data_IF_047605681284
#
_entry.id   IF_047605681284
#
_cell.length_a   1.000
_cell.length_b   1.000
_cell.length_c   1.000
_cell.angle_alpha   90.00
_cell.angle_beta   90.00
_cell.angle_gamma   90.00
#
_symmetry.space_group_name_H-M   'P 1'
#
loop_
_entity.id
_entity.type
_entity.pdbx_description
1 polymer ?
#
# COMPACT_ATOMS: atom_id res chain seq x y z
N UNK A 1 18.23 52.64 -19.89
CA UNK A 1 17.61 51.84 -20.80
C UNK A 1 17.53 50.32 -20.85
N UNK A 2 16.44 49.87 -20.41
CA UNK A 2 16.15 48.18 -19.87
C UNK A 2 16.70 47.80 -18.99
N UNK A 3 16.59 47.86 -18.13
CA UNK A 3 17.27 47.02 -16.94
C UNK A 3 16.42 45.35 -16.82
N UNK A 4 17.37 44.85 -17.31
CA UNK A 4 17.50 43.40 -16.94
C UNK A 4 17.42 42.53 -15.34
N UNK A 5 16.58 43.12 -14.78
CA UNK A 5 16.37 42.50 -13.55
C UNK A 5 16.20 40.85 -13.70
N UNK A 6 17.13 40.27 -13.90
CA UNK A 6 17.01 38.47 -13.73
C UNK A 6 16.36 38.22 -12.41
N UNK A 7 14.88 38.38 -12.44
CA UNK A 7 14.20 37.92 -11.30
C UNK A 7 14.86 35.97 -11.28
N UNK A 8 15.17 35.69 -10.27
CA UNK A 8 15.95 34.44 -9.50
C UNK A 8 14.54 33.91 -9.70
N UNK A 9 13.15 33.07 -10.22
CA UNK A 9 12.36 32.40 -10.03
C UNK A 9 13.07 31.72 -8.79
N UNK A 10 13.00 31.68 -7.80
CA UNK A 10 12.86 31.30 -6.45
C UNK A 10 11.56 29.98 -6.43
N UNK A 11 12.30 29.30 -7.25
CA UNK A 11 11.67 27.97 -7.34
C UNK A 11 11.90 27.36 -6.20
N UNK A 12 10.82 27.35 -4.82
CA UNK A 12 11.00 26.06 -3.71
C UNK A 12 11.92 24.90 -4.30
N UNK A 13 12.67 24.57 -3.40
CA UNK A 13 13.11 22.45 -3.14
C UNK A 13 12.26 22.09 -4.01
N UNK A 14 10.65 21.78 -3.85
CA UNK A 14 9.78 21.51 -4.19
C UNK A 14 9.16 21.88 -5.74
N UNK A 15 9.43 23.12 -5.91
CA UNK A 15 9.08 23.69 -7.36
C UNK A 15 10.33 23.15 -8.62
N UNK A 16 11.68 23.16 -7.89
CA UNK A 16 12.45 22.63 -8.98
C UNK A 16 11.96 20.56 -9.06
N UNK A 17 11.90 20.24 -8.07
CA UNK A 17 11.81 18.80 -8.16
C UNK A 17 10.29 18.15 -9.23
N UNK A 18 9.63 19.24 -9.46
CA UNK A 18 7.93 19.57 -10.08
C UNK A 18 8.97 19.31 -11.46
N UNK A 19 9.56 20.65 -12.08
CA UNK A 19 10.75 20.55 -13.43
C UNK A 19 11.64 19.32 -13.66
N UNK A 20 12.01 18.88 -12.84
CA UNK A 20 12.74 17.88 -13.01
C UNK A 20 12.07 16.29 -13.05
N UNK A 21 10.65 16.33 -12.86
CA UNK A 21 9.46 15.09 -12.89
C UNK A 21 9.09 15.59 -14.09
N UNK A 22 8.74 16.51 -14.89
CA UNK A 22 8.33 16.95 -16.12
C UNK A 22 9.53 16.51 -17.14
N UNK A 23 10.69 17.23 -17.04
CA UNK A 23 11.94 16.75 -17.80
C UNK A 23 11.91 14.96 -18.21
N UNK A 24 12.45 14.04 -17.22
CA UNK A 24 12.49 13.39 -16.81
C UNK A 24 10.75 12.19 -17.43
N UNK A 25 10.14 12.64 -16.95
CA UNK A 25 8.48 12.61 -17.94
C UNK A 25 8.47 12.54 -19.29
N UNK A 26 8.86 13.32 -19.70
CA UNK A 26 8.72 14.11 -20.99
C UNK A 26 10.20 13.29 -22.24
N UNK A 27 11.26 13.34 -21.37
CA UNK A 27 12.27 12.14 -21.69
C UNK A 27 11.76 10.76 -22.10
N UNK A 28 10.96 10.27 -21.40
CA UNK A 28 10.92 8.68 -20.88
C UNK A 28 9.31 8.49 -22.30
N UNK A 29 8.57 9.48 -21.91
CA UNK A 29 7.54 9.52 -23.27
C UNK A 29 8.23 9.63 -24.49
N UNK A 30 9.05 10.42 -24.75
CA UNK A 30 10.19 10.36 -25.88
C UNK A 30 10.83 9.26 -26.79
N UNK A 31 11.52 8.35 -25.65
CA UNK A 31 12.26 7.44 -25.72
C UNK A 31 11.18 6.21 -26.03
N UNK A 32 9.90 6.03 -25.57
CA UNK A 32 8.95 5.02 -25.99
C UNK A 32 8.72 5.63 -27.14
N UNK A 33 8.15 6.87 -27.46
CA UNK A 33 7.82 6.77 -29.11
C UNK A 33 8.75 6.65 -30.07
N UNK A 34 10.43 6.98 -29.89
CA UNK A 34 11.30 6.49 -30.82
C UNK A 34 10.85 4.68 -30.86
N UNK A 35 10.98 4.06 -29.77
CA UNK A 35 10.66 2.49 -29.86
C UNK A 35 9.32 2.04 -30.87
N UNK A 36 8.54 2.63 -30.54
CA UNK A 36 7.33 2.03 -31.11
C UNK A 36 7.45 2.33 -32.27
N UNK A 37 8.21 3.43 -33.13
CA UNK A 37 8.65 3.89 -34.29
C UNK A 37 9.55 2.65 -35.11
N UNK A 38 10.66 2.45 -33.72
CA UNK A 38 11.19 1.27 -34.53
C UNK A 38 10.75 0.24 -34.59
N UNK A 39 10.00 -0.51 -33.89
CA UNK A 39 9.20 -1.42 -33.96
C UNK A 39 7.71 -1.64 -35.01
N UNK A 40 8.16 -0.66 -36.12
CA UNK A 40 7.39 -0.79 -37.31
C UNK A 40 5.76 -0.11 -36.71
N UNK A 41 5.40 0.62 -35.60
CA UNK A 41 4.17 0.97 -35.37
C UNK A 41 4.23 2.44 -35.93
N UNK A 42 2.97 2.95 -35.87
CA UNK A 42 2.72 4.09 -35.97
C UNK A 42 3.46 5.35 -34.85
N UNK A 43 3.92 6.32 -35.42
CA UNK A 43 4.63 6.99 -34.32
C UNK A 43 3.47 7.91 -33.67
N UNK A 44 3.28 8.22 -32.32
CA UNK A 44 2.46 8.42 -31.32
C UNK A 44 2.13 10.08 -31.89
N UNK A 45 0.96 10.39 -32.46
CA UNK A 45 0.18 11.45 -32.99
C UNK A 45 0.19 12.51 -31.67
N UNK A 46 0.04 14.03 -31.41
CA UNK A 46 -0.04 14.36 -30.72
C UNK A 46 -0.99 14.27 -29.71
N UNK A 47 -2.08 13.64 -29.74
CA UNK A 47 -2.99 13.37 -28.40
C UNK A 47 -2.24 11.96 -27.64
N UNK A 48 -1.84 11.09 -28.28
CA UNK A 48 -1.07 10.09 -28.07
C UNK A 48 -0.19 10.83 -27.06
N UNK A 49 0.76 11.56 -27.63
CA UNK A 49 2.29 11.59 -27.19
C UNK A 49 1.53 12.44 -25.52
N UNK A 50 0.47 13.25 -25.84
CA UNK A 50 0.03 14.18 -24.54
C UNK A 50 -0.55 12.43 -23.57
N UNK A 51 -0.92 12.01 -23.98
CA UNK A 51 -1.73 10.75 -23.21
C UNK A 51 -0.75 10.13 -22.67
N UNK A 52 0.32 9.79 -22.79
CA UNK A 52 1.45 8.41 -22.65
C UNK A 52 2.23 9.72 -21.36
N UNK A 53 2.54 10.85 -22.33
CA UNK A 53 2.95 11.58 -20.92
C UNK A 53 2.59 11.90 -19.84
N UNK A 54 1.15 12.16 -19.59
CA UNK A 54 0.83 12.20 -18.38
C UNK A 54 0.54 11.28 -17.31
N UNK A 55 0.37 10.01 -18.15
CA UNK A 55 0.29 8.67 -17.35
C UNK A 55 1.49 8.35 -17.26
N UNK A 56 2.52 8.07 -18.04
CA UNK A 56 4.22 8.26 -17.08
C UNK A 56 4.41 9.36 -16.38
N UNK A 57 4.24 10.81 -16.33
CA UNK A 57 4.66 11.46 -14.91
C UNK A 57 3.75 11.29 -13.96
N UNK A 58 2.08 10.89 -14.03
CA UNK A 58 1.43 10.76 -12.79
C UNK A 58 2.13 9.55 -12.38
N UNK A 59 2.39 8.25 -13.01
CA UNK A 59 2.96 7.17 -12.35
C UNK A 59 4.57 7.22 -11.79
N UNK A 60 5.09 8.32 -12.20
CA UNK A 60 6.45 8.49 -11.68
C UNK A 60 6.32 9.52 -10.34
N UNK A 61 5.39 10.20 -10.70
CA UNK A 61 5.17 11.36 -9.53
C UNK A 61 5.13 10.38 -8.25
N UNK A 62 4.16 9.40 -8.47
CA UNK A 62 3.28 8.50 -7.33
C UNK A 62 4.12 7.73 -6.87
N UNK A 63 5.12 6.62 -7.87
CA UNK A 63 6.28 5.63 -7.47
C UNK A 63 7.20 6.34 -6.16
N UNK A 64 7.65 7.54 -7.06
CA UNK A 64 8.55 8.49 -6.26
C UNK A 64 8.13 9.22 -5.12
N UNK A 65 6.77 9.47 -4.84
CA UNK A 65 6.36 10.04 -3.61
C UNK A 65 6.05 8.75 -2.45
N UNK A 66 5.39 7.95 -3.35
CA UNK A 66 5.28 6.66 -2.52
C UNK A 66 6.46 6.28 -1.49
N UNK A 67 7.44 5.67 -1.90
CA UNK A 67 9.06 5.49 -2.23
C UNK A 67 9.60 6.18 -0.78
N UNK A 68 9.05 7.88 -0.94
CA UNK A 68 9.71 8.41 0.19
C UNK A 68 8.54 8.47 1.61
N UNK A 69 7.51 8.71 0.85
CA UNK A 69 6.67 8.35 1.81
C UNK A 69 6.83 7.83 2.84
N UNK A 70 5.94 6.59 2.37
CA UNK A 70 5.83 5.35 2.98
C UNK A 70 7.55 5.06 3.37
N UNK A 71 8.79 4.57 2.91
CA UNK A 71 9.59 4.37 3.15
C UNK A 71 10.84 5.36 4.46
N UNK A 72 9.89 6.59 4.26
CA UNK A 72 10.40 6.98 5.70
C UNK A 72 9.46 7.00 7.27
N UNK A 73 8.51 6.44 6.54
CA UNK A 73 7.22 5.86 7.26
C UNK A 73 7.89 4.65 8.42
N UNK A 74 8.31 3.57 7.00
CA UNK A 74 8.93 2.50 7.37
C UNK A 74 10.57 2.89 8.49
N UNK A 75 10.52 3.55 7.93
CA UNK A 75 12.59 3.99 8.80
C UNK A 75 11.86 4.31 10.07
N UNK A 76 10.77 5.00 10.36
CA UNK A 76 11.02 6.05 11.85
C UNK A 76 10.12 4.36 12.76
N UNK A 77 9.43 4.06 11.57
CA UNK A 77 8.60 3.04 12.83
C UNK A 77 9.66 1.56 12.85
N UNK A 78 10.23 1.02 12.25
CA UNK A 78 11.89 0.23 12.46
C UNK A 78 12.88 0.78 13.59
N UNK A 79 12.99 2.32 13.51
CA UNK A 79 13.90 3.03 14.44
C UNK A 79 13.25 2.67 16.01
N UNK A 80 12.15 2.77 15.71
CA UNK A 80 11.12 2.92 17.10
C UNK A 80 10.92 1.61 17.69
N UNK A 81 11.26 0.27 16.65
CA UNK A 81 11.27 -0.98 17.13
C UNK A 81 12.10 -1.46 17.63
N UNK A 82 13.60 -1.35 17.06
CA UNK A 82 14.94 -1.68 17.57
C UNK A 82 15.40 -0.61 19.01
N UNK A 83 14.91 1.09 19.08
CA UNK A 83 15.31 1.71 19.91
C UNK A 83 13.98 1.91 21.00
N UNK A 84 12.76 2.31 20.73
CA UNK A 84 11.90 1.94 21.77
C UNK A 84 11.48 1.31 22.89
N UNK A 85 11.36 1.42 23.71
CA UNK A 85 10.95 1.11 25.17
C UNK A 85 9.54 0.53 24.85
N UNK A 86 8.82 -0.72 25.51
CA UNK A 86 7.73 -0.92 25.75
C UNK A 86 7.52 -0.58 26.79
N UNK A 87 6.07 0.27 27.36
CA UNK A 87 5.58 0.64 28.46
C UNK A 87 3.77 0.45 28.00
N UNK A 88 3.47 -0.14 28.90
CA UNK A 88 2.13 -0.47 29.64
C UNK A 88 1.23 0.98 29.85
N UNK A 89 0.42 1.34 28.59
CA UNK A 89 -0.18 3.09 28.93
C UNK A 89 -1.69 2.15 28.87
N UNK A 90 -2.11 3.24 30.05
CA UNK A 90 -3.47 3.48 30.28
C UNK A 90 -4.59 4.18 29.66
N UNK A 91 -5.67 3.66 28.91
CA UNK A 91 -6.53 4.83 27.84
C UNK A 91 -7.00 5.77 29.60
N UNK A 92 -7.32 6.55 29.31
CA UNK A 92 -7.18 8.22 30.20
C UNK A 92 -8.54 8.26 29.21
N UNK A 93 -8.35 9.03 28.07
CA UNK A 93 -9.85 9.59 27.98
C UNK A 93 -10.00 9.39 26.54
N UNK A 94 -11.05 9.79 25.18
CA UNK A 94 -10.90 9.81 23.92
C UNK A 94 -11.56 11.14 23.72
N UNK A 95 -11.32 11.58 22.30
CA UNK A 95 -11.77 12.53 21.57
C UNK A 95 -12.76 11.90 20.57
N UNK A 96 -14.11 12.55 20.20
CA UNK A 96 -14.42 12.36 19.25
C UNK A 96 -14.91 13.17 17.90
N UNK A 97 -14.99 12.51 17.33
CA UNK A 97 -15.16 13.04 15.51
C UNK A 97 -16.59 12.53 15.08
N UNK A 98 -17.13 13.45 14.24
CA UNK A 98 -18.89 13.21 13.50
C UNK A 98 -17.97 12.98 12.50
N UNK A 99 -18.22 11.92 11.83
CA UNK A 99 -17.89 11.84 10.35
C UNK A 99 -19.59 11.56 9.34
N UNK A 100 -19.86 12.33 8.90
CA UNK A 100 -20.88 12.69 8.27
C UNK A 100 -21.14 12.05 6.52
N UNK A 101 -21.72 10.83 6.32
CA UNK A 101 -21.17 10.78 5.07
C UNK A 101 -22.32 10.83 4.54
N UNK A 102 -22.34 11.41 3.30
CA UNK A 102 -23.42 12.57 2.69
C UNK A 102 -24.05 11.70 1.33
N UNK A 103 -23.96 10.61 1.11
CA UNK A 103 -24.06 9.24 0.26
C UNK A 103 -24.86 8.35 0.95
N UNK A 104 -24.73 8.15 1.82
CA UNK A 104 -25.61 7.10 3.02
C UNK A 104 -26.30 7.68 3.77
N UNK A 105 -26.21 8.73 4.18
CA UNK A 105 -27.13 9.54 5.50
C UNK A 105 -26.99 9.09 6.59
N UNK A 106 -25.55 8.42 6.70
CA UNK A 106 -25.10 8.21 7.85
C UNK A 106 -24.04 9.09 9.06
N UNK A 107 -24.41 8.97 10.11
CA UNK A 107 -23.75 9.63 10.97
C UNK A 107 -22.60 8.58 11.83
N UNK A 108 -21.61 8.37 11.37
CA UNK A 108 -20.54 7.84 12.25
C UNK A 108 -19.41 8.78 13.10
N UNK A 109 -19.71 8.19 14.96
CA UNK A 109 -19.07 8.53 15.65
C UNK A 109 -17.68 8.30 15.65
N UNK A 110 -16.13 8.92 15.20
CA UNK A 110 -15.00 8.33 16.04
C UNK A 110 -14.88 8.40 16.70
N UNK A 111 -14.25 7.62 18.03
CA UNK A 111 -13.00 7.78 18.59
C UNK A 111 -11.83 7.95 18.75
N UNK A 112 -11.07 8.56 19.49
CA UNK A 112 -9.58 8.43 19.05
C UNK A 112 -9.11 8.73 20.72
N UNK A 113 -8.36 7.55 20.89
CA UNK A 113 -8.01 7.15 22.55
C UNK A 113 -6.86 8.06 22.87
N UNK A 114 -6.96 9.09 24.12
CA UNK A 114 -5.53 9.21 24.77
C UNK A 114 -5.30 8.54 25.51
N UNK A 115 -3.85 8.03 25.87
CA UNK A 115 -3.19 7.39 26.21
C UNK A 115 -2.41 7.83 27.01
N UNK A 116 -1.75 7.25 28.76
CA UNK A 116 -1.02 7.78 29.49
C UNK A 116 -0.61 6.38 29.94
N UNK A 117 1.06 6.63 30.03
CA UNK A 117 1.99 6.14 30.77
C UNK A 117 3.29 6.25 31.67
N UNK A 118 3.70 5.70 32.41
CA UNK A 118 4.76 5.96 33.17
C UNK A 118 6.06 5.62 32.33
N UNK A 119 6.84 6.28 31.79
CA UNK A 119 8.20 6.07 31.39
C UNK A 119 9.48 5.57 32.12
N UNK A 120 10.49 4.80 31.74
CA UNK A 120 11.40 4.21 32.94
C UNK A 120 12.19 5.64 33.77
N UNK A 121 11.87 6.73 33.00
CA UNK A 121 12.53 7.76 34.19
C UNK A 121 11.65 8.11 34.97
N UNK A 122 10.45 7.47 34.75
CA UNK A 122 9.52 8.13 36.23
C UNK A 122 8.40 9.18 35.51
N UNK A 123 8.59 9.70 34.92
CA UNK A 123 7.25 10.95 33.73
C UNK A 123 6.45 10.10 33.36
N UNK A 124 5.58 11.16 34.07
CA UNK A 124 3.73 10.30 33.66
C UNK A 124 3.58 11.42 31.82
N UNK A 125 3.36 10.91 30.32
CA UNK A 125 3.42 11.25 29.24
C UNK A 125 1.74 10.93 29.37
N UNK A 126 1.66 12.01 28.75
CA UNK A 126 -0.25 12.17 27.72
C UNK A 126 0.22 11.76 25.86
N UNK A 127 -0.11 10.66 25.59
CA UNK A 127 -0.10 10.35 24.03
C UNK A 127 -1.37 10.32 23.11
N UNK A 128 -1.47 10.94 22.48
CA UNK A 128 -2.79 10.93 21.57
C UNK A 128 -2.31 9.89 20.75
N UNK A 129 -3.35 8.59 20.49
CA UNK A 129 -2.74 8.00 19.52
C UNK A 129 -3.37 8.58 17.86
N UNK A 130 -2.33 7.88 16.98
CA UNK A 130 -2.87 8.12 15.44
C UNK A 130 -3.57 7.75 14.69
N UNK A 131 -5.10 6.87 15.52
CA UNK A 131 -6.02 5.88 14.48
C UNK A 131 -7.19 6.71 15.49
N UNK A 132 -8.41 6.36 14.70
CA UNK A 132 -9.76 7.04 15.44
C UNK A 132 -10.33 5.38 14.74
N UNK A 133 -11.44 4.95 15.79
CA UNK A 133 -11.98 3.54 15.71
C UNK A 133 -13.46 4.01 15.87
N UNK A 134 -14.64 3.58 15.48
CA UNK A 134 -15.69 3.63 15.27
C UNK A 134 -16.34 3.23 16.99
N UNK A 135 -15.96 1.96 17.34
CA UNK A 135 -15.66 1.41 18.42
C UNK A 135 -15.14 2.51 20.18
N UNK A 136 -16.12 2.40 20.79
CA UNK A 136 -16.20 3.18 21.89
C UNK A 136 -14.41 3.00 22.82
N UNK A 137 -13.92 3.22 22.80
CA UNK A 137 -12.58 3.09 23.62
C UNK A 137 -12.88 2.76 25.55
N UNK A 138 -12.44 1.63 25.81
CA UNK A 138 -12.69 1.33 27.55
C UNK A 138 -11.53 1.67 27.95
N UNK A 139 -12.15 3.23 28.94
CA UNK A 139 -11.44 3.57 30.05
C UNK A 139 -10.99 2.82 31.13
N UNK A 140 -9.57 2.90 31.21
CA UNK A 140 -8.83 2.01 32.39
C UNK A 140 -8.32 0.08 31.47
N UNK A 141 -8.57 0.45 30.00
CA UNK A 141 -7.92 -0.97 29.58
C UNK A 141 -6.04 -0.62 29.34
N UNK A 142 -5.48 -1.86 29.16
CA UNK A 142 -4.06 -1.08 29.18
C UNK A 142 -3.52 -1.73 27.59
N UNK A 143 -2.77 -0.73 26.85
CA UNK A 143 -2.77 -0.96 25.68
C UNK A 143 -1.18 -0.68 25.80
N UNK A 144 -0.51 -1.39 24.75
CA UNK A 144 1.30 -1.40 24.47
C UNK A 144 1.67 -0.24 23.76
N UNK A 145 2.48 0.48 24.63
CA UNK A 145 2.68 1.38 23.66
C UNK A 145 4.22 1.69 23.45
N UNK A 146 5.08 1.81 22.52
CA UNK A 146 5.77 1.96 21.74
C UNK A 146 6.41 3.49 21.90
N UNK A 147 7.18 3.56 23.22
CA UNK A 147 7.54 4.87 22.75
C UNK A 147 9.27 5.13 23.08
N UNK A 148 9.60 6.22 22.34
CA UNK A 148 10.97 6.84 22.47
C UNK A 148 11.26 7.93 23.52
N UNK A 149 12.18 7.84 24.62
CA UNK A 149 12.20 9.25 25.52
C UNK A 149 13.01 10.14 24.62
N UNK A 150 13.54 9.67 23.81
CA UNK A 150 14.88 10.77 23.04
C UNK A 150 14.17 11.08 22.03
N UNK A 151 12.98 10.66 21.46
CA UNK A 151 12.25 11.38 20.17
C UNK A 151 10.63 11.99 20.46
N UNK A 152 10.57 11.70 21.82
CA UNK A 152 9.04 12.00 22.84
C UNK A 152 8.14 11.43 21.30
N UNK A 153 8.11 10.49 21.21
CA UNK A 153 7.32 9.46 19.65
C UNK A 153 6.61 8.22 20.27
N UNK A 154 5.79 8.39 20.26
CA UNK A 154 4.73 6.96 20.49
C UNK A 154 3.98 6.56 19.38
N UNK A 155 4.12 5.14 19.08
CA UNK A 155 3.34 4.36 17.80
C UNK A 155 2.33 3.75 19.02
N UNK A 156 1.38 3.23 18.60
CA UNK A 156 0.51 2.45 19.07
C UNK A 156 -0.15 2.01 17.55
N UNK A 157 -0.51 0.62 17.31
CA UNK A 157 -0.37 -0.10 15.93
C UNK A 157 -1.73 -0.24 16.61
N UNK A 158 -2.49 0.20 16.11
CA UNK A 158 -4.63 -0.18 16.06
C UNK A 158 -4.86 -0.57 14.51
N UNK A 159 -5.49 -1.85 14.86
CA UNK A 159 -5.54 -2.96 13.34
C UNK A 159 -5.96 -2.24 11.89
N UNK A 160 -6.87 -1.18 11.86
CA UNK A 160 -6.76 0.03 10.85
C UNK A 160 -5.85 0.37 10.43
N UNK A 161 -5.04 0.94 11.26
CA UNK A 161 -3.43 1.80 11.14
C UNK A 161 -2.54 0.69 10.49
N UNK A 162 -2.29 -0.86 11.26
CA UNK A 162 -1.70 -1.58 10.38
C UNK A 162 -2.22 -1.83 9.26
N UNK A 163 -3.82 -2.26 8.74
CA UNK A 163 -3.92 -2.51 7.63
C UNK A 163 -4.02 -1.41 6.41
N UNK A 164 -4.04 -0.02 6.89
CA UNK A 164 -3.40 1.13 6.16
C UNK A 164 -1.76 1.10 5.62
N UNK A 165 -1.18 0.94 6.94
CA UNK A 165 0.59 0.49 6.70
C UNK A 165 0.40 -0.67 5.60
N UNK A 166 0.16 -1.76 5.74
CA UNK A 166 0.26 -2.82 5.21
C UNK A 166 -0.25 -2.59 3.40
N UNK A 167 -1.30 -2.31 3.15
CA UNK A 167 -1.60 -1.39 2.45
C UNK A 167 -1.36 -0.94 1.32
N UNK A 168 -0.58 0.29 1.99
CA UNK A 168 0.25 1.13 1.33
C UNK A 168 1.46 0.77 0.85
N UNK A 169 2.23 -0.52 1.98
CA UNK A 169 2.92 -0.65 1.34
C UNK A 169 2.90 -1.45 0.05
N UNK A 170 2.23 -2.27 0.08
CA UNK A 170 1.49 -3.00 -1.41
C UNK A 170 1.53 -2.54 -2.43
N UNK A 171 1.14 -1.13 -2.19
CA UNK A 171 0.86 -0.04 -3.46
C UNK A 171 2.30 0.21 -4.04
N UNK A 172 2.99 0.70 -2.43
CA UNK A 172 4.29 0.92 -3.20
C UNK A 172 5.07 0.31 -4.05
N UNK A 173 5.30 -0.94 -3.89
CA UNK A 173 5.63 -1.78 -4.07
C UNK A 173 5.37 -2.18 -5.37
N UNK A 174 4.02 -2.44 -5.64
CA UNK A 174 3.38 -2.55 -7.02
C UNK A 174 3.72 -1.22 -7.52
N UNK A 175 3.61 0.20 -7.76
CA UNK A 175 4.23 1.50 -8.21
C UNK A 175 4.97 1.44 -8.93
N UNK A 176 6.25 0.82 -7.60
CA UNK A 176 7.66 0.72 -8.10
C UNK A 176 7.95 -0.15 -9.19
N UNK A 177 7.70 -1.29 -9.04
CA UNK A 177 7.62 -2.32 -10.18
C UNK A 177 6.93 -1.95 -11.55
N UNK A 178 5.48 -1.17 -11.78
CA UNK A 178 5.45 -0.61 -12.62
C UNK A 178 6.27 0.43 -13.29
N UNK A 179 6.48 1.17 -12.64
CA UNK A 179 7.51 2.29 -12.86
C UNK A 179 8.96 1.59 -13.39
N UNK A 180 9.53 0.23 -12.62
CA UNK A 180 10.56 0.42 -13.28
C UNK A 180 10.60 -0.55 -14.18
N UNK A 181 9.33 -1.27 -15.50
CA UNK A 181 8.90 -1.94 -16.21
C UNK A 181 8.76 -0.23 -17.21
N UNK A 182 8.40 0.41 -16.88
CA UNK A 182 8.37 1.31 -17.62
C UNK A 182 9.72 2.25 -17.95
N UNK A 183 10.69 2.02 -17.45
CA UNK A 183 12.15 2.32 -17.43
C UNK A 183 12.62 1.73 -18.32
N UNK A 184 12.77 0.21 -18.31
CA UNK A 184 12.90 -0.73 -18.96
C UNK A 184 12.50 -0.83 -20.34
N UNK A 185 11.07 -0.24 -20.35
CA UNK A 185 10.52 -0.67 -21.80
C UNK A 185 11.21 0.85 -22.47
N UNK A 186 10.65 2.16 -21.77
CA UNK A 186 11.55 3.14 -22.60
C UNK A 186 13.03 2.81 -22.78
N UNK A 187 13.68 2.46 -22.01
CA UNK A 187 14.92 1.93 -22.74
C UNK A 187 15.72 0.82 -23.83
N UNK A 188 14.43 0.34 -24.28
CA UNK A 188 14.76 -0.41 -25.46
C UNK A 188 14.66 -1.95 -24.63
N UNK A 189 14.62 -2.55 -23.29
CA UNK A 189 14.94 -3.93 -22.71
C UNK A 189 13.43 -5.00 -23.55
N UNK A 190 13.90 -6.27 -23.59
CA UNK A 190 12.98 -6.68 -23.91
C UNK A 190 12.66 -6.92 -22.97
N UNK A 191 11.12 -7.30 -22.77
CA UNK A 191 9.82 -7.41 -21.68
C UNK A 191 9.18 -8.39 -21.48
N UNK A 192 9.16 -9.39 -22.43
CA UNK A 192 9.10 -11.04 -22.63
C UNK A 192 9.45 -11.52 -20.77
N UNK A 193 10.77 -11.36 -20.42
CA UNK A 193 11.41 -12.08 -19.10
C UNK A 193 10.15 -11.21 -17.90
N UNK A 194 10.45 -9.75 -18.61
CA UNK A 194 9.79 -8.90 -17.41
C UNK A 194 8.55 -9.13 -17.12
N UNK A 195 7.31 -9.48 -18.14
CA UNK A 195 6.20 -9.85 -18.09
C UNK A 195 5.31 -11.16 -17.48
N UNK A 196 6.76 -12.61 -17.93
CA UNK A 196 6.93 -13.72 -17.48
C UNK A 196 7.08 -13.23 -15.58
N UNK A 197 7.95 -13.11 -15.65
CA UNK A 197 8.29 -12.70 -14.31
C UNK A 197 6.86 -11.96 -13.10
N UNK A 198 6.61 -10.93 -13.60
CA UNK A 198 5.64 -9.69 -12.98
C UNK A 198 3.97 -10.92 -13.18
N UNK A 199 3.85 -11.67 -13.92
CA UNK A 199 3.10 -12.81 -14.19
C UNK A 199 3.17 -13.36 -13.34
N UNK A 200 4.46 -14.40 -12.78
CA UNK A 200 4.97 -15.11 -11.86
C UNK A 200 4.47 -14.22 -10.15
N UNK A 201 4.91 -13.48 -10.24
CA UNK A 201 5.01 -12.76 -8.49
C UNK A 201 3.25 -12.60 -8.05
N UNK A 202 2.60 -11.85 -9.54
CA UNK A 202 1.02 -11.64 -9.08
C UNK A 202 0.64 -12.83 -9.13
N UNK A 203 0.53 -13.93 -9.59
CA UNK A 203 0.39 -15.62 -9.43
C UNK A 203 0.70 -15.70 -7.67
N UNK A 204 1.93 -15.75 -7.90
CA UNK A 204 2.64 -16.84 -6.81
C UNK A 204 2.66 -15.56 -5.54
N UNK A 205 2.62 -14.87 -5.56
CA UNK A 205 2.57 -13.51 -4.24
C UNK A 205 1.12 -13.23 -4.01
N UNK A 206 0.79 -12.18 -4.82
CA UNK A 206 0.02 -11.30 -4.75
C UNK A 206 -1.48 -11.88 -4.79
N UNK A 207 -1.89 -13.25 -5.27
CA UNK A 207 -3.11 -13.86 -5.54
C UNK A 207 -3.06 -14.77 -3.94
N UNK A 208 -2.26 -15.26 -3.35
CA UNK A 208 -1.80 -16.29 -2.06
C UNK A 208 -1.93 -14.96 -0.58
N UNK A 209 -1.42 -13.73 -1.11
CA UNK A 209 -1.42 -12.73 0.15
C UNK A 209 -3.07 -11.88 0.27
N UNK A 210 -3.49 -11.87 -0.80
CA UNK A 210 -4.70 -11.33 -1.30
C UNK A 210 -6.17 -12.56 -0.57
N UNK A 211 -5.68 -13.78 -0.84
CA UNK A 211 -6.29 -14.69 0.63
C UNK A 211 -5.97 -14.50 1.51
N UNK A 212 -5.23 -14.56 1.90
CA UNK A 212 -4.79 -14.99 3.45
C UNK A 212 -5.14 -13.61 3.67
N UNK A 213 -5.17 -12.35 3.20
CA UNK A 213 -5.19 -10.86 3.70
C UNK A 213 -6.97 -11.52 4.72
N UNK A 214 -8.03 -12.18 3.40
CA UNK A 214 -9.34 -11.66 3.51
C UNK A 214 -9.82 -12.54 4.26
N UNK A 215 -8.99 -14.01 4.16
CA UNK A 215 -9.33 -14.75 5.27
C UNK A 215 -9.24 -14.13 7.04
N UNK A 216 -7.78 -13.52 7.00
CA UNK A 216 -7.36 -13.20 8.48
C UNK A 216 -8.27 -11.41 8.69
N UNK A 217 -9.11 -11.42 7.54
CA UNK A 217 -10.17 -10.74 8.19
C UNK A 217 -11.57 -10.90 8.44
N UNK A 218 -11.77 -12.40 7.93
CA UNK A 218 -13.14 -13.57 8.32
C UNK A 218 -12.76 -13.59 10.16
N UNK A 219 -11.59 -14.11 10.35
CA UNK A 219 -11.37 -14.11 11.57
C UNK A 219 -11.40 -13.29 12.32
N UNK A 220 -10.86 -12.01 11.63
CA UNK A 220 -11.04 -10.67 12.77
C UNK A 220 -12.46 -10.43 12.77
N UNK A 221 -13.21 -10.31 11.58
CA UNK A 221 -14.97 -10.30 12.60
C UNK A 221 -15.15 -11.24 12.96
N UNK A 222 -14.62 -12.25 13.34
CA UNK A 222 -15.34 -13.64 14.18
C UNK A 222 -14.81 -13.50 15.41
N UNK A 223 -13.58 -12.97 15.78
CA UNK A 223 -13.35 -12.50 17.08
C UNK A 223 -13.77 -10.97 17.94
N UNK A 224 -13.40 -9.97 16.78
CA UNK A 224 -13.50 -8.73 17.27
C UNK A 224 -14.39 -7.89 16.61
N UNK A 225 -15.21 -8.32 15.63
CA UNK A 225 -16.57 -8.28 15.32
C UNK A 225 -17.78 -7.73 16.57
N UNK A 226 -18.58 -7.03 15.75
CA UNK A 226 -19.61 -6.88 16.65
C UNK A 226 -20.57 -7.82 16.92
N UNK A 227 -21.66 -8.31 17.99
CA UNK A 227 -21.70 -9.19 18.38
C UNK A 227 -23.25 -9.64 17.04
N UNK A 228 -22.51 -11.04 16.71
CA UNK A 228 -23.63 -11.47 15.55
C UNK A 228 -24.01 -12.77 15.66
N UNK A 229 -25.28 -12.81 15.54
CA UNK A 229 -26.47 -13.84 15.78
C UNK A 229 -25.45 -15.62 15.86
N UNK A 230 -25.65 -16.17 16.25
CA UNK A 230 -25.07 -17.52 16.34
C UNK A 230 -24.92 -18.38 15.15
N UNK A 231 -26.28 -18.00 13.80
CA UNK A 231 -26.45 -18.19 12.27
C UNK A 231 -25.06 -17.73 11.65
N UNK A 232 -25.18 -16.38 12.34
CA UNK A 232 -23.88 -16.03 11.23
C UNK A 232 -22.61 -16.22 11.72
N UNK A 233 -21.95 -16.23 13.01
CA UNK A 233 -21.04 -16.85 13.64
C UNK A 233 -20.59 -18.23 12.95
N UNK A 234 -21.30 -19.00 12.74
CA UNK A 234 -21.00 -20.55 12.14
C UNK A 234 -20.77 -20.73 10.53
N UNK A 235 -21.87 -19.60 9.89
CA UNK A 235 -21.35 -19.06 8.36
C UNK A 235 -20.01 -18.75 8.23
N UNK A 236 -19.64 -17.95 9.20
CA UNK A 236 -18.44 -17.42 9.43
C UNK A 236 -17.12 -18.20 9.26
N UNK A 237 -17.78 -19.29 10.55
CA UNK A 237 -16.59 -20.27 10.79
C UNK A 237 -16.03 -21.23 9.30
N UNK A 238 -17.19 -21.59 8.85
CA UNK A 238 -18.03 -22.38 7.60
C UNK A 238 -16.81 -21.38 6.55
N UNK A 239 -16.97 -20.33 6.10
CA UNK A 239 -16.29 -20.02 5.30
C UNK A 239 -14.73 -20.15 5.49
N UNK A 240 -14.12 -19.45 6.88
CA UNK A 240 -13.12 -19.42 7.44
C UNK A 240 -12.56 -20.65 6.94
N UNK A 241 -12.74 -21.68 7.25
CA UNK A 241 -12.40 -23.46 7.30
C UNK A 241 -12.21 -23.62 5.99
N UNK A 242 -13.09 -23.12 5.14
CA UNK A 242 -13.10 -23.61 3.38
C UNK A 242 -12.21 -22.50 2.89
N UNK A 243 -11.85 -21.42 2.95
CA UNK A 243 -11.39 -20.69 2.41
C UNK A 243 -9.33 -20.96 2.82
N UNK A 244 -9.36 -20.95 3.92
CA UNK A 244 -7.94 -21.45 4.50
C UNK A 244 -7.65 -22.68 3.95
N UNK A 245 -8.54 -23.93 3.60
CA UNK A 245 -8.40 -25.07 2.70
C UNK A 245 -7.97 -24.79 1.05
N UNK A 246 -8.90 -23.80 0.86
CA UNK A 246 -8.52 -23.37 -0.60
C UNK A 246 -7.07 -22.69 -0.77
N UNK A 247 -7.00 -21.84 0.20
CA UNK A 247 -5.44 -21.06 0.45
C UNK A 247 -4.49 -22.39 0.30
N UNK A 248 -4.14 -23.48 0.85
CA UNK A 248 -3.37 -24.96 1.24
C UNK A 248 -3.52 -25.30 0.34
N UNK A 249 -4.63 -25.54 -0.88
CA UNK A 249 -4.79 -26.17 -2.21
C UNK A 249 -4.06 -24.96 -3.01
N UNK A 250 -4.43 -23.90 -3.38
CA UNK A 250 -3.74 -22.96 -4.15
C UNK A 250 -2.02 -23.12 -3.83
N UNK A 251 -1.65 -22.34 -2.53
CA UNK A 251 -0.19 -22.65 -2.39
C UNK A 251 0.81 -24.17 -2.70
N UNK A 252 -0.19 -25.17 -2.51
CA UNK A 252 0.61 -26.16 -2.87
C UNK A 252 0.49 -26.76 -4.59
N UNK A 253 -1.05 -26.13 -4.80
CA UNK A 253 -0.88 -26.26 -6.40
C UNK A 253 0.97 -25.16 -6.99
N UNK A 254 0.73 -24.09 -6.41
CA UNK A 254 1.62 -23.18 -7.00
C UNK A 254 3.06 -23.99 -6.73
N UNK A 255 3.53 -24.50 -5.85
CA UNK A 255 4.66 -25.42 -5.40
C UNK A 255 5.56 -26.62 -5.89
N UNK A 256 3.57 -27.66 -6.34
CA UNK A 256 3.84 -28.29 -6.97
C UNK A 256 3.70 -28.61 -8.27
N UNK A 257 3.26 -28.16 -9.01
CA UNK A 257 2.88 -27.75 -10.66
C UNK A 257 3.30 -26.10 -11.58
N UNK A 258 3.86 -26.18 -12.17
CA UNK A 258 4.07 -25.01 -13.05
C UNK A 258 2.30 -25.12 -13.53
N UNK A 259 1.88 -23.84 -14.09
CA UNK A 259 0.81 -23.56 -14.78
C UNK A 259 0.96 -23.08 -16.11
N UNK A 260 0.94 -24.31 -17.20
CA UNK A 260 1.10 -24.54 -18.71
C UNK A 260 -0.14 -23.58 -19.19
N UNK A 261 0.02 -22.58 -19.63
CA UNK A 261 -0.77 -21.76 -20.61
C UNK A 261 -1.27 -22.58 -21.94
N UNK A 262 -2.17 -22.68 -22.01
CA UNK A 262 -2.49 -23.12 -23.38
C UNK A 262 -3.27 -22.27 -24.01
N UNK A 263 -3.75 -22.57 -25.17
CA UNK A 263 -4.69 -21.30 -26.25
C UNK A 263 -5.71 -23.00 -26.76
N UNK A 264 -6.69 -22.64 -26.07
CA UNK A 264 -7.73 -23.24 -25.69
C UNK A 264 -8.76 -23.08 -27.12
N UNK A 265 -8.33 -21.84 -27.42
CA UNK A 265 -8.98 -21.27 -28.88
C UNK A 265 -9.03 -20.11 -28.91
N UNK A 266 -9.92 -19.90 -30.27
CA UNK A 266 -8.63 -18.62 -31.13
C UNK A 266 -8.46 -17.24 -30.06
N UNK A 267 -8.91 -17.13 -29.63
CA UNK A 267 -8.89 -15.83 -28.35
C UNK A 267 -9.11 -16.31 -27.07
N UNK A 268 -8.99 -17.98 -26.82
CA UNK A 268 -9.36 -18.29 -25.31
C UNK A 268 -8.07 -19.51 -24.91
N UNK A 269 -7.50 -18.68 -23.37
CA UNK A 269 -5.98 -19.47 -22.94
C UNK A 269 -6.83 -20.45 -21.11
N UNK A 270 -6.46 -21.13 -21.77
CA UNK A 270 -6.72 -22.28 -20.48
C UNK A 270 -5.06 -22.85 -19.56
N UNK A 271 -5.42 -22.63 -18.51
CA UNK A 271 -3.82 -22.69 -17.66
C UNK A 271 -4.51 -24.28 -17.12
N UNK A 272 -3.51 -25.11 -17.26
CA UNK A 272 -3.48 -26.46 -17.03
C UNK A 272 -2.29 -26.89 -15.77
N UNK A 273 -2.39 -27.52 -15.11
CA UNK A 273 -0.96 -27.70 -13.68
C UNK A 273 -0.48 -28.75 -14.49
N UNK A 274 0.80 -28.59 -14.50
CA UNK A 274 1.77 -29.36 -14.93
C UNK A 274 3.46 -29.56 -14.18
N UNK A 275 3.35 -31.11 -13.71
CA UNK A 275 4.55 -31.32 -12.09
C UNK A 275 5.66 -30.35 -12.56
N UNK A 276 6.02 -29.78 -11.96
CA UNK A 276 7.57 -29.31 -11.90
C UNK A 276 8.60 -30.50 -11.34
N UNK A 277 9.20 -30.62 -12.60
CA UNK A 277 10.68 -31.52 -12.72
C UNK A 277 11.36 -31.37 -11.66
#
# INVERSE_FOLDING_TARGET
>A
MLLFHGVPLALTTYGWSGVVALLVGLLLTYKIGQRRVQSGKESLGCLGFGYVFLVVTILMVFAIGSAIGVGSSLYKSTQLLLHGQRYPAKVISYSTYESHDSDAGTTTTMFTPTLEFTTASGQLVEHTVSYSSSSKPTIGEFVTVYYDEVTQKGMSFGFGALALFVGALIFMVTLAFVFWGVLLYAMNYDMTNYFQRAKFIGVTFFIPLLMILFDGLLIYALFYGNKVPFFVTALLVFFILVLSLAIWGYIKMIFTHDIAWEQTGPNSWGGHPVPKN
#
